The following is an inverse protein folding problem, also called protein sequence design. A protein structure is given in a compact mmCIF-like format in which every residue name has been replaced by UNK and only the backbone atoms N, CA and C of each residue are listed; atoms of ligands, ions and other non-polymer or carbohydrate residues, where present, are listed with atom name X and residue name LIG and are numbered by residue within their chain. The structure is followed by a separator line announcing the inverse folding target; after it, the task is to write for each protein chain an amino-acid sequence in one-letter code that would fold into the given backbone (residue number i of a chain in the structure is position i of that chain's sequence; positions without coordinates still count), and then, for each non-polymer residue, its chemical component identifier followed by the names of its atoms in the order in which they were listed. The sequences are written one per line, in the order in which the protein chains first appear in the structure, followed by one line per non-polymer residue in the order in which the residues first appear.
data_IF_533474278400
#
_entry.id   IF_533474278400
#
_cell.length_a   1.000
_cell.length_b   1.000
_cell.length_c   1.000
_cell.angle_alpha   90.00
_cell.angle_beta   90.00
_cell.angle_gamma   90.00
#
_symmetry.space_group_name_H-M   'P 1'
#
loop_
_entity.id
_entity.type
_entity.pdbx_description
1 polymer ?
#
# COMPACT_ATOMS: atom_id res chain seq x y z
N UNK A 1 -42.73 34.20 -35.79
CA UNK A 1 -41.36 33.98 -34.97
C UNK A 1 -40.75 33.02 -34.36
N UNK A 2 -40.04 32.22 -34.72
CA UNK A 2 -40.23 30.74 -34.17
C UNK A 2 -38.43 30.89 -33.15
N UNK A 3 -38.18 29.89 -31.84
CA UNK A 3 -37.60 30.43 -30.68
C UNK A 3 -36.27 29.57 -31.39
N UNK A 4 -35.62 29.89 -31.37
CA UNK A 4 -33.71 29.54 -30.90
C UNK A 4 -33.70 28.47 -30.36
N UNK A 5 -33.30 26.94 -30.65
CA UNK A 5 -33.36 25.75 -29.85
C UNK A 5 -32.04 26.18 -29.66
N UNK A 6 -31.19 26.14 -28.25
CA UNK A 6 -30.08 26.59 -27.58
C UNK A 6 -30.25 25.10 -27.57
N UNK A 7 -28.93 24.08 -28.02
CA UNK A 7 -28.01 23.24 -28.07
C UNK A 7 -27.40 22.90 -26.78
N UNK A 8 -27.98 23.04 -25.79
CA UNK A 8 -27.22 22.38 -24.71
C UNK A 8 -26.55 21.61 -24.45
N UNK A 9 -24.91 21.65 -24.54
CA UNK A 9 -24.13 20.59 -24.54
C UNK A 9 -23.49 19.92 -22.94
N UNK A 10 -24.15 18.54 -23.32
CA UNK A 10 -23.57 18.48 -21.66
C UNK A 10 -21.87 18.43 -21.52
N UNK A 11 -21.64 18.94 -20.19
CA UNK A 11 -20.32 19.57 -20.19
C UNK A 11 -20.06 17.90 -19.20
N UNK A 12 -19.31 17.04 -19.87
CA UNK A 12 -19.04 15.82 -19.10
C UNK A 12 -18.27 16.63 -17.82
N UNK A 13 -18.84 16.30 -16.54
CA UNK A 13 -18.07 16.96 -15.84
C UNK A 13 -16.75 15.26 -15.51
N UNK A 14 -16.12 15.04 -15.95
CA UNK A 14 -14.81 14.08 -15.40
C UNK A 14 -14.66 14.87 -13.97
N UNK A 15 -15.04 15.01 -13.21
CA UNK A 15 -14.87 14.60 -11.59
C UNK A 15 -13.29 13.58 -11.92
N UNK A 16 -11.96 14.23 -11.98
CA UNK A 16 -11.01 13.30 -11.88
C UNK A 16 -10.94 13.26 -10.44
N UNK A 17 -11.72 11.95 -9.89
CA UNK A 17 -11.26 11.74 -8.79
C UNK A 17 -9.92 11.86 -8.19
N UNK A 18 -9.09 12.54 -7.78
CA UNK A 18 -7.76 12.35 -7.47
C UNK A 18 -7.50 11.02 -6.62
N UNK A 19 -7.11 9.98 -7.98
CA UNK A 19 -6.66 8.70 -7.51
C UNK A 19 -5.44 9.28 -7.28
N UNK A 20 -5.00 9.00 -5.61
CA UNK A 20 -3.05 8.85 -5.73
C UNK A 20 -3.09 7.58 -5.90
N UNK A 21 -2.72 7.76 -7.23
CA UNK A 21 -2.51 6.62 -8.17
C UNK A 21 -0.69 6.29 -7.47
N UNK A 22 -0.35 5.03 -6.07
CA UNK A 22 0.71 4.87 -6.31
C UNK A 22 0.84 4.36 -4.69
N UNK A 23 -0.74 5.07 -3.70
CA UNK A 23 -0.66 4.28 -2.55
C UNK A 23 -1.29 3.52 -2.07
N UNK A 24 -1.21 2.43 -1.98
CA UNK A 24 -1.98 1.19 -1.23
C UNK A 24 -2.15 1.47 -0.27
N UNK A 25 -3.53 0.89 0.69
CA UNK A 25 -3.21 0.74 1.65
C UNK A 25 -4.40 -0.48 2.40
N UNK A 26 -3.81 -1.08 3.73
CA UNK A 26 -4.37 -2.48 3.84
C UNK A 26 -4.37 -2.86 5.08
N UNK A 27 -5.37 -4.02 5.82
CA UNK A 27 -5.28 -4.09 7.18
C UNK A 27 -4.98 -5.73 7.27
N UNK A 28 -4.78 -6.24 8.19
CA UNK A 28 -4.79 -7.34 8.68
C UNK A 28 -4.65 -7.70 10.13
N UNK A 29 -4.99 -9.03 10.42
CA UNK A 29 -4.41 -9.52 12.21
C UNK A 29 -3.52 -9.49 12.50
N UNK A 30 -3.17 -9.09 13.62
CA UNK A 30 -1.55 -9.24 13.92
C UNK A 30 -1.68 -10.25 14.83
N UNK A 31 -0.81 -11.39 15.39
CA UNK A 31 -0.69 -12.59 16.07
C UNK A 31 -1.08 -12.18 17.11
N UNK A 32 0.24 -10.68 17.88
CA UNK A 32 0.45 -10.23 19.43
C UNK A 32 -1.53 -10.05 19.88
N UNK A 33 -2.42 -9.61 18.96
CA UNK A 33 -3.55 -9.72 19.67
C UNK A 33 -4.14 -8.36 18.53
N UNK A 34 -5.36 -8.46 17.60
CA UNK A 34 -5.97 -6.97 17.39
C UNK A 34 -5.37 -6.75 15.76
N UNK A 35 -5.99 -5.87 15.38
CA UNK A 35 -5.57 -5.72 13.92
C UNK A 35 -4.19 -4.38 13.59
N UNK A 36 -3.84 -4.73 12.16
CA UNK A 36 -2.25 -4.36 12.08
C UNK A 36 -3.23 -3.96 11.03
N UNK A 37 -2.57 -2.57 10.50
CA UNK A 37 -2.79 -1.59 9.47
C UNK A 37 -1.38 -1.17 8.44
N UNK A 38 -1.48 -1.17 7.15
CA UNK A 38 -0.18 -1.11 6.77
C UNK A 38 -0.83 -0.24 5.61
N UNK A 39 0.36 0.77 5.00
CA UNK A 39 0.42 1.53 3.61
C UNK A 39 1.40 0.66 2.74
N UNK A 40 1.22 1.08 1.29
CA UNK A 40 2.33 0.55 0.21
C UNK A 40 2.47 1.84 -0.66
N UNK A 41 3.49 2.51 -0.85
CA UNK A 41 3.65 3.01 -1.75
C UNK A 41 4.82 3.57 -2.97
N UNK A 42 4.11 3.75 -3.90
CA UNK A 42 5.16 4.00 -4.93
C UNK A 42 6.15 4.74 -5.25
N UNK A 43 7.38 4.84 -5.06
CA UNK A 43 8.21 5.76 -5.11
C UNK A 43 8.99 6.23 -7.05
N UNK A 44 9.30 7.95 -6.59
CA UNK A 44 9.54 8.18 -7.91
C UNK A 44 11.03 7.35 -8.25
N UNK A 45 11.39 6.70 -7.65
CA UNK A 45 12.34 6.20 -8.13
C UNK A 45 12.16 4.18 -8.44
N UNK A 46 10.90 3.77 -8.63
CA UNK A 46 10.06 2.99 -9.16
C UNK A 46 10.09 1.68 -8.01
N UNK A 47 10.75 1.96 -6.88
CA UNK A 47 10.29 1.65 -5.81
C UNK A 47 9.48 1.36 -4.95
N UNK A 48 8.85 0.46 -4.25
CA UNK A 48 7.97 1.17 -2.86
C UNK A 48 8.24 1.02 -1.60
N UNK A 49 7.66 1.34 -0.95
CA UNK A 49 7.81 2.08 0.58
C UNK A 49 6.97 1.63 1.04
N UNK A 50 6.82 0.24 2.05
CA UNK A 50 5.92 0.04 3.41
C UNK A 50 6.12 0.45 4.36
N UNK A 51 5.03 0.98 5.10
CA UNK A 51 5.31 1.52 6.49
C UNK A 51 3.75 0.19 6.87
N UNK A 52 4.22 -0.16 7.82
CA UNK A 52 3.13 -1.07 9.26
C UNK A 52 3.43 -0.51 10.29
N UNK A 53 1.93 0.11 10.88
CA UNK A 53 1.69 0.60 12.15
C UNK A 53 1.19 -0.97 12.89
N UNK A 54 2.03 -1.32 13.32
CA UNK A 54 2.02 -2.34 14.93
C UNK A 54 1.08 -1.78 16.06
N UNK A 55 0.63 -2.22 17.13
CA UNK A 55 0.40 -1.65 18.42
C UNK A 55 1.41 -1.31 19.06
N UNK A 56 3.00 -1.62 19.13
CA UNK A 56 4.04 -1.33 19.96
C UNK A 56 4.65 -0.06 18.80
N UNK A 57 4.46 0.31 17.72
CA UNK A 57 5.37 1.22 17.09
C UNK A 57 5.04 1.44 15.42
N UNK A 58 5.82 1.69 14.63
CA UNK A 58 5.78 1.43 13.30
C UNK A 58 6.82 1.39 12.87
N UNK A 59 6.80 0.79 11.67
CA UNK A 59 8.08 -0.27 11.33
C UNK A 59 7.91 0.38 9.66
N UNK A 60 8.92 0.24 8.98
CA UNK A 60 9.05 0.53 7.63
C UNK A 60 10.05 0.03 6.79
N UNK A 61 10.28 -0.76 5.44
CA UNK A 61 11.18 -1.50 4.43
C UNK A 61 10.88 -0.65 3.14
N UNK A 62 12.07 -0.94 2.24
CA UNK A 62 11.66 0.03 0.83
C UNK A 62 11.73 -1.35 -0.32
N UNK A 63 11.23 -1.79 -1.33
CA UNK A 63 11.51 -2.90 -1.77
C UNK A 63 11.50 -2.36 -3.36
N UNK A 64 13.33 -2.79 -3.71
CA UNK A 64 13.46 -2.11 -5.03
C UNK A 64 13.33 -2.60 -6.37
N UNK A 65 13.44 -4.32 -6.08
CA UNK A 65 12.97 -4.82 -7.14
C UNK A 65 11.92 -5.97 -7.33
N UNK A 66 10.95 -4.87 -7.43
CA UNK A 66 9.39 -5.36 -8.09
C UNK A 66 9.28 -6.73 -8.97
N UNK A 67 8.89 -7.71 -9.03
CA UNK A 67 8.44 -8.63 -10.00
C UNK A 67 7.22 -9.32 -10.13
N UNK A 68 6.89 -8.84 -11.42
CA UNK A 68 5.21 -9.48 -11.59
C UNK A 68 5.66 -11.32 -10.89
N UNK A 69 4.04 -11.36 -9.87
CA UNK A 69 4.23 -12.59 -9.79
C UNK A 69 5.05 -13.26 -8.34
N UNK A 70 5.92 -12.45 -8.44
CA UNK A 70 7.14 -12.63 -7.26
C UNK A 70 6.44 -12.19 -6.08
N UNK A 71 8.19 -12.17 -5.16
CA UNK A 71 8.35 -11.74 -3.90
C UNK A 71 9.25 -10.86 -4.06
N UNK A 72 9.30 -10.13 -2.70
CA UNK A 72 10.78 -9.47 -2.18
C UNK A 72 10.57 -9.45 -0.34
N UNK A 73 11.70 -10.11 0.27
CA UNK A 73 12.00 -10.01 1.43
C UNK A 73 13.07 -8.38 1.81
N UNK A 74 12.48 -7.94 2.76
CA UNK A 74 13.40 -6.69 3.23
C UNK A 74 13.51 -7.19 5.19
N UNK A 75 13.94 -6.57 5.70
CA UNK A 75 14.60 -5.90 6.86
C UNK A 75 13.44 -4.79 7.00
N UNK A 76 12.46 -4.81 8.60
CA UNK A 76 11.69 -3.63 8.72
C UNK A 76 12.65 -3.05 9.83
N UNK A 77 12.63 -1.72 9.35
CA UNK A 77 13.40 -0.68 10.50
C UNK A 77 11.77 -0.21 11.25
N UNK A 78 11.94 -0.41 12.63
CA UNK A 78 11.04 0.18 13.52
C UNK A 78 11.24 0.89 14.28
N UNK A 79 10.34 2.15 14.59
CA UNK A 79 11.13 3.66 15.50
C UNK A 79 11.71 3.22 16.97
N UNK A 80 10.98 1.80 17.53
CA UNK A 80 11.13 1.28 18.87
C UNK A 80 12.68 0.55 18.95
N UNK A 81 12.86 0.62 17.76
CA UNK A 81 13.93 -0.39 17.98
C UNK A 81 14.24 -2.01 17.76
N UNK A 82 12.90 -2.50 17.56
CA UNK A 82 11.93 -3.51 17.31
C UNK A 82 12.87 -4.14 16.22
N UNK A 83 13.37 -5.71 15.85
CA UNK A 83 13.36 -6.13 14.29
C UNK A 83 12.60 -7.38 14.40
N UNK A 84 12.79 -7.16 13.09
CA UNK A 84 11.66 -8.53 12.00
C UNK A 84 11.89 -8.29 10.47
N UNK A 85 11.27 -8.92 9.86
CA UNK A 85 11.09 -8.84 8.30
C UNK A 85 10.19 -9.06 7.61
N UNK A 86 9.57 -8.13 6.65
CA UNK A 86 8.66 -8.42 5.94
C UNK A 86 8.76 -8.83 4.32
N UNK A 87 7.84 -9.63 3.74
CA UNK A 87 8.00 -9.99 2.25
C UNK A 87 6.49 -9.66 2.12
N UNK A 88 7.13 -8.42 0.58
CA UNK A 88 6.04 -8.11 -0.38
C UNK A 88 5.66 -9.07 -1.77
N UNK A 89 4.60 -9.31 -1.52
CA UNK A 89 3.77 -10.19 -2.67
C UNK A 89 3.56 -9.71 -3.77
N UNK A 90 3.92 -9.24 -5.02
CA UNK A 90 3.34 -9.08 -6.21
C UNK A 90 2.32 -9.59 -6.73
N UNK A 91 1.88 -9.05 -7.94
CA UNK A 91 0.70 -9.52 -8.87
C UNK A 91 1.03 -9.12 -9.93
N UNK A 92 0.34 -9.76 -11.31
CA UNK A 92 0.72 -10.01 -12.62
C UNK A 92 1.16 -8.70 -13.32
N UNK A 93 1.34 -7.55 -12.88
CA UNK A 93 1.56 -6.63 -13.18
C UNK A 93 2.74 -5.95 -12.36
N UNK A 94 3.08 -6.67 -11.37
CA UNK A 94 4.09 -5.96 -10.39
C UNK A 94 3.50 -5.47 -9.51
N UNK A 95 2.57 -4.76 -9.07
CA UNK A 95 2.10 -3.98 -8.30
C UNK A 95 1.80 -5.24 -6.86
N UNK A 96 2.03 -4.25 -5.55
CA UNK A 96 2.12 -4.89 -4.35
C UNK A 96 0.88 -5.37 -4.20
N UNK A 97 0.52 -6.63 -3.68
CA UNK A 97 -1.10 -7.01 -3.34
C UNK A 97 -1.09 -7.60 -1.68
N UNK A 98 -0.09 -8.07 -1.02
CA UNK A 98 0.14 -8.33 -0.03
C UNK A 98 1.46 -7.92 0.56
N UNK A 99 1.65 -7.76 1.90
CA UNK A 99 3.12 -7.95 3.07
C UNK A 99 2.82 -9.09 3.96
N UNK A 100 3.50 -9.76 4.21
CA UNK A 100 3.68 -10.37 5.34
C UNK A 100 4.49 -10.36 6.22
N UNK A 101 4.18 -9.95 7.43
CA UNK A 101 5.28 -9.19 8.55
C UNK A 101 5.19 -10.31 9.32
N UNK A 102 6.99 -10.19 10.37
CA UNK A 102 7.34 -10.99 11.11
C UNK A 102 8.61 -10.50 12.09
N UNK A 103 8.23 -9.94 13.72
CA UNK A 103 9.44 -9.94 14.26
C UNK A 103 9.40 -10.57 15.73
N UNK A 104 10.39 -9.93 16.17
CA UNK A 104 10.24 -10.15 18.05
C UNK A 104 9.47 -8.75 18.12
N UNK A 105 8.80 -8.43 19.31
CA UNK A 105 7.85 -7.43 19.98
C UNK A 105 6.80 -6.89 18.96
N UNK A 106 7.24 -6.98 17.94
CA UNK A 106 6.22 -6.53 16.73
C UNK A 106 5.41 -7.36 16.07
N UNK A 107 5.12 -8.48 16.85
CA UNK A 107 4.09 -9.30 16.25
C UNK A 107 4.20 -10.14 14.59
N UNK A 108 3.71 -10.54 14.20
CA UNK A 108 2.99 -11.12 12.86
C UNK A 108 2.10 -11.32 12.09
N UNK A 109 2.13 -10.64 11.08
CA UNK A 109 0.69 -10.97 9.99
C UNK A 109 1.04 -11.01 8.54
N UNK A 110 -0.51 -10.40 8.13
CA UNK A 110 -0.21 -10.71 6.31
C UNK A 110 -1.26 -9.14 6.29
N UNK A 111 -0.95 -8.06 5.50
CA UNK A 111 -1.72 -6.99 5.50
C UNK A 111 -2.42 -7.35 3.82
N UNK A 112 -3.37 -7.46 3.29
CA UNK A 112 -4.08 -7.32 1.76
C UNK A 112 -3.90 -6.11 1.52
N UNK A 113 -3.65 -5.52 0.39
CA UNK A 113 -3.74 -3.90 0.03
C UNK A 113 -5.03 -3.97 -1.31
#
# INVERSE_FOLDING_TARGET
MKPIMILALPAVLLFGGCVSEGTSTGIGANSSGGTTSGTIRLRDDGAYALGVSTTNGYCSAVYRAPRPNGSELRPLACTTGAGGNATVRYGSDGTPVSATYGGLEIGSGTITF
#
